data_IF_209241999314
#
_entry.id   IF_209241999314
#
_cell.length_a   1.000
_cell.length_b   1.000
_cell.length_c   1.000
_cell.angle_alpha   90.00
_cell.angle_beta   90.00
_cell.angle_gamma   90.00
#
_symmetry.space_group_name_H-M   'P 1'
#
loop_
_entity.id
_entity.type
_entity.pdbx_description
1 polymer ?
#
# COMPACT_ATOMS: atom_id res chain seq x y z
N UNK A 1 34.60 -17.98 -6.47
CA UNK A 1 33.47 -18.30 -5.02
C UNK A 1 31.96 -17.34 -5.62
N UNK A 2 31.15 -18.35 -4.89
CA UNK A 2 29.67 -17.87 -5.31
C UNK A 2 29.57 -16.66 -4.70
N UNK A 3 29.20 -16.10 -5.87
CA UNK A 3 28.33 -14.32 -5.48
C UNK A 3 27.07 -14.78 -4.35
N UNK A 4 27.28 -14.92 -3.14
CA UNK A 4 26.00 -14.71 -2.00
C UNK A 4 25.34 -13.87 -2.60
N UNK A 5 24.08 -14.65 -3.03
CA UNK A 5 22.75 -13.75 -3.65
C UNK A 5 22.13 -13.09 -2.10
N UNK A 6 22.54 -11.83 -1.81
CA UNK A 6 21.88 -11.09 -0.83
C UNK A 6 20.12 -10.99 -0.82
N UNK A 7 19.32 -11.96 -0.03
CA UNK A 7 17.95 -11.37 -0.50
C UNK A 7 18.06 -9.83 -0.08
N UNK A 8 17.94 -8.97 -1.07
CA UNK A 8 16.99 -7.77 -0.82
C UNK A 8 16.13 -7.68 0.09
N UNK A 9 16.51 -7.01 0.89
CA UNK A 9 15.15 -6.64 2.21
C UNK A 9 13.48 -6.43 1.72
N UNK A 10 13.05 -7.13 1.43
CA UNK A 10 11.50 -7.14 1.05
C UNK A 10 11.02 -6.31 2.42
N UNK A 11 10.23 -5.49 1.84
CA UNK A 11 9.76 -4.74 3.07
C UNK A 11 8.64 -5.43 4.49
N UNK A 12 9.47 -5.80 5.26
CA UNK A 12 8.68 -6.19 6.51
C UNK A 12 7.04 -6.07 6.52
N UNK A 13 6.47 -6.73 6.74
CA UNK A 13 5.06 -6.41 6.61
C UNK A 13 4.17 -4.94 6.06
N UNK A 14 3.24 -5.66 5.51
CA UNK A 14 2.35 -5.07 5.20
C UNK A 14 1.13 -3.80 6.07
N UNK A 15 1.16 -2.82 5.86
CA UNK A 15 0.10 -2.24 6.70
C UNK A 15 -0.85 -2.37 6.96
N UNK A 16 -0.90 -2.67 8.19
CA UNK A 16 -2.49 -3.35 9.34
C UNK A 16 -3.70 -2.31 8.72
N UNK A 17 -4.30 -2.87 8.17
CA UNK A 17 -5.77 -1.82 8.11
C UNK A 17 -6.93 -2.53 8.54
N UNK A 18 -7.49 -1.52 9.32
CA UNK A 18 -8.39 -2.26 10.49
C UNK A 18 -9.94 -1.26 9.80
N UNK A 19 -11.12 -2.30 10.28
CA UNK A 19 -12.42 -1.51 9.85
C UNK A 19 -12.99 -0.88 11.05
N UNK A 20 -11.79 -0.63 11.92
CA UNK A 20 -12.55 -0.06 13.37
C UNK A 20 -13.74 1.29 13.83
N UNK A 21 -13.70 2.20 12.34
CA UNK A 21 -14.84 2.96 11.98
C UNK A 21 -16.17 2.29 12.01
N UNK A 22 -16.33 1.61 10.53
CA UNK A 22 -17.19 0.41 10.02
C UNK A 22 -17.59 -0.51 11.50
N UNK A 23 -16.87 -0.75 12.06
CA UNK A 23 -17.24 -1.82 13.34
C UNK A 23 -17.68 -1.30 14.29
N UNK A 24 -17.60 0.04 14.74
CA UNK A 24 -18.11 0.88 15.61
C UNK A 24 -19.38 1.51 15.39
N UNK A 25 -19.53 1.80 14.32
CA UNK A 25 -20.91 2.74 13.88
C UNK A 25 -21.66 1.98 12.19
N UNK A 26 -21.85 0.83 12.90
CA UNK A 26 -22.00 0.37 11.53
C UNK A 26 -23.38 0.89 10.33
N UNK A 27 -24.03 1.74 11.05
CA UNK A 27 -25.48 2.31 10.35
C UNK A 27 -24.49 3.42 9.76
N UNK A 28 -23.37 4.20 9.72
CA UNK A 28 -23.08 5.14 9.22
C UNK A 28 -21.67 4.84 7.87
N UNK A 29 -21.71 3.48 7.72
CA UNK A 29 -20.94 3.05 6.94
C UNK A 29 -21.72 1.71 5.91
N UNK A 30 -21.52 2.11 4.58
CA UNK A 30 -22.07 1.04 3.79
C UNK A 30 -21.01 0.37 3.13
N UNK A 31 -20.72 -1.25 3.02
CA UNK A 31 -20.10 -1.99 2.42
C UNK A 31 -19.79 -2.14 0.97
N UNK A 32 -18.89 -1.09 0.25
CA UNK A 32 -18.61 -0.85 -1.06
C UNK A 32 -17.26 -1.37 -1.39
N UNK A 33 -17.52 -1.46 -2.87
CA UNK A 33 -16.12 -1.63 -3.29
C UNK A 33 -15.65 -0.59 -4.59
N UNK A 34 -14.36 0.25 -4.53
CA UNK A 34 -13.85 0.98 -5.43
C UNK A 34 -14.40 0.50 -6.96
N UNK A 35 -14.42 1.45 -7.86
CA UNK A 35 -14.65 1.49 -9.19
C UNK A 35 -12.89 1.22 -9.78
N UNK A 36 -12.77 0.09 -10.77
CA UNK A 36 -11.66 0.25 -11.20
C UNK A 36 -11.66 1.47 -12.46
N UNK A 37 -10.07 2.05 -12.57
CA UNK A 37 -10.06 3.13 -13.04
C UNK A 37 -9.39 2.25 -14.60
N UNK A 38 -9.88 2.98 -15.67
CA UNK A 38 -9.08 2.68 -16.84
C UNK A 38 -7.54 3.33 -16.90
N UNK A 39 -7.14 2.34 -17.37
CA UNK A 39 -5.79 1.87 -17.68
C UNK A 39 -4.64 3.12 -16.58
N UNK A 40 -4.91 2.94 -15.40
CA UNK A 40 -4.02 3.46 -14.30
C UNK A 40 -2.70 4.01 -14.37
N UNK A 41 -2.83 5.12 -14.45
CA UNK A 41 -1.39 5.37 -13.81
C UNK A 41 -0.47 6.52 -13.01
N UNK A 42 0.48 6.31 -11.96
CA UNK A 42 0.97 7.24 -11.20
C UNK A 42 1.41 8.63 -11.76
N UNK A 43 0.58 9.85 -11.42
CA UNK A 43 0.88 11.23 -11.72
C UNK A 43 1.77 11.75 -10.91
N UNK A 44 1.51 11.34 -9.35
CA UNK A 44 2.50 11.77 -8.29
C UNK A 44 2.17 11.25 -7.13
N UNK A 45 3.59 10.71 -6.40
CA UNK A 45 3.17 9.61 -5.34
C UNK A 45 4.23 11.03 -4.14
N UNK A 46 4.11 11.23 -2.79
CA UNK A 46 4.35 11.38 -2.08
C UNK A 46 5.09 10.57 -1.06
N UNK A 47 6.70 10.93 -1.53
CA UNK A 47 7.81 9.44 -0.97
C UNK A 47 8.31 9.88 0.62
N UNK A 48 8.23 11.21 1.04
CA UNK A 48 8.00 11.27 2.06
C UNK A 48 6.98 10.86 3.01
N UNK A 49 6.19 11.37 2.63
CA UNK A 49 4.79 11.03 3.50
C UNK A 49 4.50 9.02 3.28
N UNK A 50 4.85 7.93 1.96
CA UNK A 50 5.32 6.79 2.37
C UNK A 50 6.10 6.38 2.98
N UNK A 51 7.02 7.10 2.90
CA UNK A 51 8.39 6.43 4.37
C UNK A 51 7.68 6.80 5.51
N UNK A 52 6.83 7.91 5.80
CA UNK A 52 6.85 7.90 7.63
C UNK A 52 5.27 6.93 7.56
N UNK A 53 4.79 6.50 6.63
CA UNK A 53 3.66 5.62 6.73
C UNK A 53 4.39 4.04 6.83
N UNK A 54 5.92 4.12 6.93
CA UNK A 54 6.00 2.84 6.98
C UNK A 54 6.29 1.99 5.49
N UNK A 55 6.08 2.99 4.48
CA UNK A 55 5.65 2.26 2.97
C UNK A 55 6.84 2.53 1.79
N UNK A 56 7.47 1.42 0.95
CA UNK A 56 8.14 1.99 -0.15
C UNK A 56 7.52 2.40 -1.43
N UNK A 57 8.48 3.99 -1.29
CA UNK A 57 8.05 4.43 -2.69
C UNK A 57 8.27 3.73 -3.52
N UNK A 58 9.17 2.87 -4.15
CA UNK A 58 9.76 2.70 -4.86
C UNK A 58 8.75 1.00 -5.57
N UNK A 59 8.16 0.55 -4.17
CA UNK A 59 7.09 -0.64 -4.76
C UNK A 59 5.59 -0.05 -4.48
N UNK A 60 5.05 0.83 -4.15
CA UNK A 60 4.27 2.05 -4.41
C UNK A 60 4.26 2.52 -6.17
N UNK A 61 5.77 2.45 -6.57
CA UNK A 61 5.26 3.01 -8.17
C UNK A 61 5.31 1.65 -9.26
N UNK A 62 5.17 0.44 -8.48
CA UNK A 62 5.12 -0.58 -9.62
C UNK A 62 3.88 -0.54 -10.14
N UNK A 63 3.55 -1.14 -11.41
CA UNK A 63 1.95 -1.20 -11.92
C UNK A 63 1.11 -2.24 -11.43
N UNK A 64 -0.01 -2.26 -11.21
CA UNK A 64 -0.97 -2.84 -10.72
C UNK A 64 -1.03 -4.00 -11.07
#
# INVERSE_FOLDING_TARGET
MPQTNEPTPTPDQPVRLTAAFADAMPEMAIAWAAQEAPAPEIVVLNDDLARKLGLDPEWLRTPA
#
